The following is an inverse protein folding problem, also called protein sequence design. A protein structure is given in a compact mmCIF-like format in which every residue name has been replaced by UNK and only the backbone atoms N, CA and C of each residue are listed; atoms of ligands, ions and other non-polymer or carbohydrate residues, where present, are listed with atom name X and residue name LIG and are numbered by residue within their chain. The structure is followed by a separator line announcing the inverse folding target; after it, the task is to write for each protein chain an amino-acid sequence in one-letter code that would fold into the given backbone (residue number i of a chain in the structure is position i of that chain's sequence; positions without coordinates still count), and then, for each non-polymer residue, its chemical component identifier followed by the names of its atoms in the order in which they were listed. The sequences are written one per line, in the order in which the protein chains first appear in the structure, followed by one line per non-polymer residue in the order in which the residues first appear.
data_IF_222662281071
#
_entry.id   IF_222662281071
#
_cell.length_a   1.000
_cell.length_b   1.000
_cell.length_c   1.000
_cell.angle_alpha   90.00
_cell.angle_beta   90.00
_cell.angle_gamma   90.00
#
_symmetry.space_group_name_H-M   'P 1'
#
loop_
_entity.id
_entity.type
_entity.pdbx_description
1 polymer ?
#
# COMPACT_ATOMS: atom_id res chain seq x y z
N UNK A 1 3.43 -12.51 8.91
CA UNK A 1 3.48 -11.49 10.13
C UNK A 1 4.60 -11.51 10.79
N UNK A 2 5.59 -11.83 10.98
CA UNK A 2 6.86 -11.09 11.38
C UNK A 2 7.23 -9.82 10.63
N UNK A 3 7.70 -10.19 9.21
CA UNK A 3 7.75 -8.62 8.50
C UNK A 3 7.20 -8.03 8.84
N UNK A 4 5.78 -7.76 8.89
CA UNK A 4 4.74 -6.49 9.14
C UNK A 4 4.86 -6.25 10.25
N UNK A 5 5.15 -7.18 11.71
CA UNK A 5 5.77 -6.53 12.86
C UNK A 5 6.72 -5.66 12.89
N UNK A 6 7.85 -6.02 12.63
CA UNK A 6 9.03 -5.27 12.07
C UNK A 6 8.89 -3.48 11.63
N UNK A 7 8.36 -3.98 10.46
CA UNK A 7 7.91 -2.51 9.96
C UNK A 7 6.65 -1.99 10.29
N UNK A 8 5.57 -1.95 11.26
CA UNK A 8 4.67 -2.08 11.91
C UNK A 8 4.61 -0.43 11.97
N UNK A 9 5.44 0.04 12.75
CA UNK A 9 5.51 1.48 13.39
C UNK A 9 5.75 2.04 12.33
N UNK A 10 6.70 1.93 11.21
CA UNK A 10 7.31 2.82 9.95
C UNK A 10 5.17 2.82 8.97
N UNK A 11 4.49 2.03 9.15
CA UNK A 11 3.39 1.90 8.59
C UNK A 11 2.76 2.74 9.62
N UNK A 12 2.20 3.29 10.28
CA UNK A 12 1.58 3.99 11.23
C UNK A 12 2.24 5.49 10.78
N UNK A 13 3.35 5.96 10.96
CA UNK A 13 3.84 7.28 10.54
C UNK A 13 3.30 7.56 9.26
N UNK A 14 3.56 6.63 7.88
CA UNK A 14 3.19 6.80 6.72
C UNK A 14 1.48 7.16 6.74
N UNK A 15 0.58 5.98 7.28
CA UNK A 15 -0.22 6.15 7.57
C UNK A 15 -1.15 7.39 7.75
N UNK A 16 -0.77 8.04 9.27
CA UNK A 16 -1.05 9.21 9.58
C UNK A 16 -1.15 10.76 8.63
N UNK A 17 0.62 10.72 7.99
CA UNK A 17 1.11 11.83 7.01
C UNK A 17 0.44 11.48 5.78
N UNK A 18 -0.07 10.08 5.19
CA UNK A 18 -0.55 10.27 3.81
C UNK A 18 -2.45 10.23 4.57
N UNK A 19 -2.95 10.16 4.97
CA UNK A 19 -4.11 10.54 5.36
C UNK A 19 -4.12 11.98 5.25
N UNK A 20 -3.08 12.75 6.36
CA UNK A 20 -3.33 14.05 6.62
C UNK A 20 -3.10 14.93 5.33
N UNK A 21 -2.02 14.37 4.52
CA UNK A 21 -1.80 15.18 2.84
C UNK A 21 -3.09 14.96 2.08
N UNK A 22 -3.63 13.82 2.07
CA UNK A 22 -4.57 13.24 1.01
C UNK A 22 -6.00 14.45 1.32
N UNK A 23 -6.18 14.64 2.73
CA UNK A 23 -7.03 15.34 3.58
C UNK A 23 -6.98 16.70 3.08
N UNK A 24 -6.13 17.42 3.25
CA UNK A 24 -5.86 18.86 3.34
C UNK A 24 -5.78 18.92 1.57
N UNK A 25 -5.32 18.48 0.72
CA UNK A 25 -4.94 18.26 -0.69
C UNK A 25 -6.85 18.59 -1.03
N UNK A 26 -7.59 17.41 -0.50
CA UNK A 26 -9.26 17.77 -0.73
C UNK A 26 -9.72 19.03 -0.54
N UNK A 27 -9.37 18.96 0.47
CA UNK A 27 -10.15 20.30 0.94
C UNK A 27 -9.31 21.80 0.35
N UNK A 28 -8.46 21.79 -0.36
CA UNK A 28 -7.63 22.79 -1.09
C UNK A 28 -8.54 22.96 -2.37
N UNK A 29 -9.03 21.88 -2.98
CA UNK A 29 -9.40 22.03 -4.98
C UNK A 29 -11.35 22.08 -4.22
N UNK A 30 -11.57 22.43 -3.26
CA UNK A 30 -13.23 22.76 -3.27
C UNK A 30 -13.25 24.15 -2.40
N UNK A 31 -11.92 25.10 -2.60
CA UNK A 31 -11.67 26.57 -2.06
C UNK A 31 -11.45 27.36 -3.43
N UNK A 32 -12.29 27.74 -4.44
CA UNK A 32 -12.48 28.81 -5.20
C UNK A 32 -12.18 29.93 -4.84
N UNK A 33 -11.20 30.52 -4.67
CA UNK A 33 -10.70 32.02 -4.14
C UNK A 33 -11.69 32.59 -4.86
N UNK A 34 -12.47 33.15 -3.87
CA UNK A 34 -13.46 34.31 -4.37
C UNK A 34 -12.83 35.47 -5.38
N UNK A 35 -12.40 35.43 -6.01
CA UNK A 35 -11.60 37.22 -6.65
C UNK A 35 -12.84 37.96 -6.90
N UNK A 36 -13.18 38.84 -5.93
CA UNK A 36 -14.07 40.12 -6.13
C UNK A 36 -12.78 40.98 -6.33
N UNK A 37 -13.09 41.36 -7.61
CA UNK A 37 -12.38 42.77 -7.94
C UNK A 37 -13.24 42.96 -9.51
N UNK A 38 -13.76 43.82 -10.02
CA UNK A 38 -14.44 45.28 -9.55
C UNK A 38 -14.66 45.74 -10.84
N UNK A 39 -15.69 46.22 -11.67
CA UNK A 39 -16.65 47.27 -12.58
C UNK A 39 -15.29 48.34 -13.00
N UNK A 40 -15.04 48.30 -14.13
CA UNK A 40 -14.72 49.22 -14.72
C UNK A 40 -13.98 48.96 -16.09
N UNK A 41 -15.33 49.55 -17.06
CA UNK A 41 -15.36 50.00 -18.37
C UNK A 41 -14.16 50.93 -18.88
N UNK A 42 -13.55 50.72 -19.79
CA UNK A 42 -12.87 51.64 -20.94
C UNK A 42 -11.56 50.60 -22.01
N UNK A 43 -12.21 50.83 -22.95
CA UNK A 43 -11.71 51.33 -24.89
C UNK A 43 -10.77 50.82 -25.11
N UNK A 44 -10.31 50.45 -26.40
CA UNK A 44 -9.06 50.75 -27.25
C UNK A 44 -8.09 50.01 -28.08
N UNK A 45 -8.44 48.82 -28.58
CA UNK A 45 -7.53 48.42 -29.30
C UNK A 45 -6.94 49.32 -30.20
N UNK A 46 -6.08 49.28 -31.26
CA UNK A 46 -5.16 48.34 -31.39
C UNK A 46 -3.25 48.72 -32.25
N UNK A 47 -2.58 47.82 -32.25
CA UNK A 47 -1.46 47.90 -33.07
C UNK A 47 -0.76 46.76 -32.89
N UNK A 48 -0.37 46.50 -34.87
CA UNK A 48 0.61 45.44 -35.09
C UNK A 48 1.87 45.96 -35.34
N UNK A 49 2.82 44.55 -34.90
CA UNK A 49 4.20 44.81 -35.58
C UNK A 49 4.49 43.09 -35.49
N UNK A 50 4.61 42.47 -36.96
CA UNK A 50 4.94 41.54 -37.40
C UNK A 50 6.66 41.54 -37.04
N UNK A 51 7.71 40.72 -36.35
CA UNK A 51 8.95 39.77 -36.83
C UNK A 51 9.04 38.48 -36.29
N UNK A 52 9.66 38.19 -37.65
CA UNK A 52 9.67 36.56 -37.84
C UNK A 52 11.02 35.90 -37.10
N UNK A 53 10.26 34.02 -36.82
CA UNK A 53 11.22 33.11 -36.41
C UNK A 53 10.41 32.38 -36.39
N UNK A 54 11.19 30.71 -37.26
CA UNK A 54 10.06 29.35 -37.58
C UNK A 54 9.92 28.71 -36.95
N UNK A 55 9.02 27.91 -37.18
CA UNK A 55 8.57 26.59 -37.16
C UNK A 55 9.04 25.41 -35.72
N UNK A 56 8.25 24.81 -35.35
CA UNK A 56 8.06 23.85 -35.26
C UNK A 56 6.29 23.44 -34.39
N UNK A 57 5.64 22.42 -35.37
CA UNK A 57 4.49 21.92 -35.50
C UNK A 57 4.35 21.01 -33.93
N UNK A 58 3.67 21.31 -32.86
CA UNK A 58 3.14 20.24 -32.36
C UNK A 58 1.97 20.77 -32.09
N UNK A 59 0.76 20.25 -32.30
CA UNK A 59 -0.72 20.12 -32.60
C UNK A 59 -0.89 19.94 -30.82
N UNK A 60 -1.36 21.21 -30.25
CA UNK A 60 -2.01 20.90 -28.91
C UNK A 60 -3.31 20.42 -29.56
N UNK A 61 -3.72 18.66 -29.17
CA UNK A 61 -4.48 17.78 -29.31
C UNK A 61 -5.06 17.33 -27.52
N UNK A 62 -5.98 17.82 -26.98
CA UNK A 62 -6.79 16.84 -26.34
C UNK A 62 -5.91 16.17 -24.97
N UNK A 63 -5.14 17.18 -23.87
CA UNK A 63 -5.12 17.00 -22.38
C UNK A 63 -6.57 16.72 -22.44
N UNK A 64 -7.27 16.07 -22.38
CA UNK A 64 -8.13 15.20 -20.75
C UNK A 64 -7.67 15.69 -19.74
N UNK A 65 -8.00 17.25 -19.38
CA UNK A 65 -7.88 17.43 -17.94
C UNK A 65 -8.73 16.77 -17.32
N UNK A 66 -7.88 15.64 -16.53
CA UNK A 66 -8.43 14.50 -15.55
C UNK A 66 -7.80 15.16 -14.14
N UNK A 67 -8.09 15.86 -13.44
CA UNK A 67 -7.57 16.50 -12.56
C UNK A 67 -6.47 15.67 -11.51
N UNK A 68 -5.30 15.80 -12.61
CA UNK A 68 -4.59 15.83 -11.80
C UNK A 68 -3.77 16.12 -10.83
N UNK A 69 -3.61 15.86 -9.54
CA UNK A 69 -3.16 16.12 -8.66
C UNK A 69 -2.00 15.84 -8.42
N UNK A 70 -1.06 16.94 -8.72
CA UNK A 70 0.67 17.08 -8.80
C UNK A 70 1.21 16.31 -7.34
N UNK A 71 0.96 14.91 -7.71
CA UNK A 71 1.40 14.61 -5.80
C UNK A 71 3.09 14.36 -5.39
N UNK A 72 3.62 15.37 -4.81
CA UNK A 72 4.97 15.69 -4.33
C UNK A 72 5.80 13.87 -4.23
N UNK A 73 6.91 13.86 -4.96
CA UNK A 73 7.59 12.48 -5.10
C UNK A 73 7.86 11.91 -3.50
N UNK A 74 7.85 12.78 -2.98
CA UNK A 74 8.33 11.85 -0.90
C UNK A 74 6.73 11.20 -0.47
N UNK A 75 5.39 11.83 -1.19
CA UNK A 75 3.88 11.07 -0.57
C UNK A 75 3.96 9.76 -1.85
N UNK A 76 4.70 9.75 -3.11
CA UNK A 76 4.40 8.83 -3.75
C UNK A 76 5.12 7.40 -3.15
N UNK A 77 6.57 7.66 -3.17
CA UNK A 77 7.53 6.92 -2.21
C UNK A 77 6.79 6.18 -0.57
N UNK A 78 6.17 7.12 -0.22
CA UNK A 78 5.08 6.89 1.20
C UNK A 78 4.43 6.15 1.44
N UNK A 79 3.39 6.32 -0.07
CA UNK A 79 2.33 5.72 -0.36
C UNK A 79 2.53 4.37 -1.10
N UNK A 80 4.18 3.70 -2.13
CA UNK A 80 4.34 2.62 -2.56
C UNK A 80 4.91 1.91 -0.81
N UNK A 81 5.59 2.49 0.04
CA UNK A 81 6.09 1.58 1.09
C UNK A 81 4.81 1.14 2.48
N UNK A 82 3.85 2.47 2.29
CA UNK A 82 2.87 1.72 3.19
C UNK A 82 2.12 0.73 2.40
N UNK A 83 1.86 0.73 1.06
CA UNK A 83 1.28 -0.45 0.55
C UNK A 83 1.87 -1.66 0.40
N UNK A 84 2.96 -1.57 0.61
CA UNK A 84 3.98 -2.67 0.49
C UNK A 84 3.95 -3.52 1.76
N UNK A 85 3.82 -2.65 3.25
CA UNK A 85 3.95 -2.95 4.43
C UNK A 85 2.26 -3.68 4.27
N UNK A 86 1.45 -3.22 4.45
CA UNK A 86 0.24 -3.01 4.45
C UNK A 86 0.28 -4.92 4.13
N UNK A 87 0.60 -5.29 2.75
CA UNK A 87 0.59 -5.98 1.74
C UNK A 87 0.69 -7.70 2.49
N UNK A 88 1.98 -6.84 3.25
CA UNK A 88 2.62 -8.12 4.28
C UNK A 88 1.32 -8.71 5.35
N UNK A 89 0.86 -7.75 5.88
CA UNK A 89 -0.26 -8.27 6.63
C UNK A 89 -1.14 -8.91 6.62
N UNK A 90 -1.62 -8.51 4.84
CA UNK A 90 -2.58 -9.14 4.60
C UNK A 90 -2.14 -10.72 3.91
N UNK A 91 -1.46 -10.39 2.97
CA UNK A 91 -0.83 -12.11 3.02
C UNK A 91 -0.56 -13.15 4.11
N UNK A 92 -0.16 -12.35 5.09
CA UNK A 92 -0.04 -13.52 6.49
C UNK A 92 -1.73 -13.82 6.67
N UNK A 93 -2.55 -12.80 6.79
CA UNK A 93 -3.74 -13.64 7.72
C UNK A 93 -4.44 -14.61 6.39
N UNK A 94 -4.27 -13.92 4.81
CA UNK A 94 -4.77 -14.95 3.82
C UNK A 94 -4.14 -16.69 4.09
N UNK A 95 -2.58 -16.61 4.09
CA UNK A 95 -1.97 -17.98 4.28
C UNK A 95 -2.16 -18.24 5.67
N UNK A 96 -2.17 -18.03 6.57
CA UNK A 96 -2.85 -18.42 7.56
C UNK A 96 -4.25 -18.95 8.30
N UNK A 97 -5.02 -18.17 7.34
CA UNK A 97 -6.39 -18.83 7.29
C UNK A 97 -6.42 -20.46 6.04
N UNK A 98 -5.49 -20.24 4.78
CA UNK A 98 -5.51 -22.00 4.52
C UNK A 98 -5.04 -22.64 5.46
N UNK A 99 -3.38 -22.50 6.00
CA UNK A 99 -3.43 -23.45 6.90
C UNK A 99 -4.04 -23.72 7.64
N UNK A 100 -5.04 -23.01 8.47
CA UNK A 100 -6.22 -23.34 9.13
C UNK A 100 -7.03 -24.51 8.88
N UNK A 101 -7.53 -24.39 7.76
CA UNK A 101 -8.65 -24.84 6.63
C UNK A 101 -7.94 -26.37 6.56
N UNK A 102 -6.68 -26.38 5.51
CA UNK A 102 -6.35 -27.57 5.65
C UNK A 102 -5.74 -28.21 7.14
N UNK A 103 -5.18 -27.46 7.98
CA UNK A 103 -4.96 -28.45 9.40
C UNK A 103 -6.25 -29.15 10.05
N UNK A 104 -7.54 -28.50 9.85
CA UNK A 104 -8.55 -28.89 9.72
C UNK A 104 -9.31 -30.41 8.96
N UNK A 105 -8.63 -29.79 8.01
CA UNK A 105 -8.89 -31.46 6.77
C UNK A 105 -7.83 -32.55 6.94
N UNK A 106 -6.83 -32.42 7.85
CA UNK A 106 -5.84 -33.31 7.52
C UNK A 106 -6.07 -34.46 8.59
N UNK A 107 -4.85 -35.43 8.69
CA UNK A 107 -5.13 -36.47 9.15
C UNK A 107 -5.15 -36.38 10.66
N UNK A 108 -5.36 -35.47 11.38
CA UNK A 108 -4.90 -35.35 13.11
C UNK A 108 -3.79 -34.80 13.27
N UNK A 109 -2.49 -34.96 12.88
CA UNK A 109 -1.06 -34.89 13.30
C UNK A 109 -1.02 -33.88 13.61
N UNK A 110 -1.29 -32.61 12.90
CA UNK A 110 -1.23 -31.62 13.61
C UNK A 110 -1.78 -31.11 14.84
N UNK A 111 -3.12 -31.60 15.08
CA UNK A 111 -3.86 -31.69 16.75
C UNK A 111 -2.57 -32.63 17.85
N UNK A 112 -2.03 -33.29 17.08
CA UNK A 112 -1.13 -33.97 18.13
C UNK A 112 0.14 -33.36 18.22
N UNK A 113 0.96 -32.61 17.17
CA UNK A 113 2.22 -31.60 17.43
C UNK A 113 1.40 -30.17 18.21
N UNK A 114 -0.03 -29.49 17.86
CA UNK A 114 -0.26 -28.80 19.20
C UNK A 114 -0.02 -29.36 20.50
N UNK A 115 -0.46 -30.44 20.83
CA UNK A 115 -0.06 -31.15 22.35
C UNK A 115 0.89 -31.16 22.64
N UNK A 116 1.94 -31.09 21.75
CA UNK A 116 3.80 -31.93 22.44
C UNK A 116 4.30 -30.09 22.58
N UNK A 117 4.05 -29.27 21.56
CA UNK A 117 4.21 -28.03 21.35
C UNK A 117 4.03 -27.12 21.49
N UNK A 118 2.74 -27.02 21.87
CA UNK A 118 1.89 -26.01 22.15
C UNK A 118 1.36 -25.31 20.73
N UNK A 119 -0.16 -24.61 20.51
CA UNK A 119 -0.60 -24.14 19.20
C UNK A 119 0.20 -23.19 18.81
N UNK A 120 0.78 -23.47 17.53
CA UNK A 120 1.15 -22.07 16.85
C UNK A 120 -0.28 -20.89 17.09
N UNK A 121 0.33 -19.59 16.39
CA UNK A 121 -1.32 -18.60 16.25
C UNK A 121 -0.42 -17.32 15.29
N UNK A 122 -1.06 -16.45 14.83
CA UNK A 122 -0.37 -15.43 14.46
C UNK A 122 0.83 -14.51 14.86
N UNK A 123 0.76 -14.57 16.62
CA UNK A 123 1.49 -13.56 16.72
C UNK A 123 2.78 -14.37 17.71
N UNK A 124 2.86 -15.68 17.07
CA UNK A 124 4.09 -16.57 17.69
C UNK A 124 4.82 -16.15 17.36
N UNK A 125 6.03 -15.94 17.97
CA UNK A 125 7.73 -15.86 17.80
C UNK A 125 8.15 -16.75 16.80
N UNK A 126 9.56 -16.07 15.89
CA UNK A 126 10.25 -17.52 14.63
C UNK A 126 10.65 -18.10 15.80
N UNK A 127 10.98 -18.07 17.09
CA UNK A 127 11.82 -19.73 17.82
C UNK A 127 10.38 -20.89 18.03
N UNK A 128 9.58 -20.59 18.22
CA UNK A 128 8.22 -20.89 18.25
C UNK A 128 7.83 -21.75 17.33
N UNK A 129 7.83 -20.61 15.99
CA UNK A 129 7.59 -21.28 15.15
C UNK A 129 8.85 -22.59 14.21
N UNK A 130 9.93 -22.22 14.71
CA UNK A 130 11.04 -23.62 14.20
C UNK A 130 11.09 -24.38 14.64
N UNK A 131 10.52 -24.16 16.13
CA UNK A 131 10.10 -25.54 16.81
C UNK A 131 9.56 -26.33 16.49
N UNK A 132 8.16 -25.73 15.86
CA UNK A 132 6.88 -26.65 16.09
C UNK A 132 7.29 -27.39 14.21
N UNK A 133 7.88 -26.36 13.61
CA UNK A 133 7.65 -27.02 12.00
C UNK A 133 8.96 -27.83 12.32
N UNK A 134 10.52 -28.12 12.97
CA UNK A 134 11.18 -29.23 13.04
C UNK A 134 10.39 -30.50 13.69
N UNK A 135 9.95 -30.26 14.55
CA UNK A 135 9.01 -31.16 14.91
C UNK A 135 8.16 -31.94 14.12
N UNK A 136 7.38 -31.21 13.25
CA UNK A 136 5.99 -31.71 12.45
C UNK A 136 7.46 -32.63 11.22
N UNK A 137 8.17 -31.64 10.54
CA UNK A 137 9.37 -32.25 9.79
C UNK A 137 9.98 -33.58 9.94
N UNK A 138 10.06 -33.41 11.42
CA UNK A 138 10.82 -35.27 12.14
C UNK A 138 9.81 -35.84 11.97
N UNK A 139 8.36 -36.52 12.85
CA UNK A 139 7.53 -36.73 12.59
C UNK A 139 7.09 -37.59 11.15
N UNK A 140 6.75 -36.42 10.30
CA UNK A 140 7.03 -36.95 8.98
C UNK A 140 7.84 -37.60 7.72
N UNK A 141 8.83 -37.85 8.24
CA UNK A 141 10.52 -38.89 8.57
C UNK A 141 9.98 -39.82 9.07
N UNK A 142 9.83 -40.26 9.99
CA UNK A 142 9.29 -41.50 10.64
C UNK A 142 8.48 -41.90 9.92
N UNK A 143 7.08 -41.47 9.53
CA UNK A 143 6.08 -42.21 9.45
C UNK A 143 5.92 -42.54 7.74
N UNK A 144 7.30 -41.60 6.77
CA UNK A 144 7.62 -42.07 5.61
C UNK A 144 8.87 -43.48 5.21
N UNK A 145 9.08 -43.53 6.68
CA UNK A 145 10.06 -44.83 7.42
C UNK A 145 9.05 -46.32 7.48
N UNK A 146 7.90 -46.10 7.83
CA UNK A 146 7.11 -46.71 8.08
C UNK A 146 6.48 -47.65 6.98
N UNK A 147 6.27 -46.93 5.89
CA UNK A 147 5.71 -47.52 4.19
C UNK A 147 6.61 -48.49 3.96
#
# INVERSE_FOLDING_TARGET
MAMFRHKHKAALKYSKTLTEHFSSSAQATHNPQTSRVGDNLSTCLPSPATTSGPSSNHSASGLVVGSTVAVPQAIEQMTFTYVNITSLFLSAHDIWEQAEELARKGSGMLAELDTVMGPLNLSSDMTSMVRYTRQGVYWLRLDSQKV
#
